data_IF_789100441084
#
_entry.id   IF_789100441084
#
_cell.length_a   1.000
_cell.length_b   1.000
_cell.length_c   1.000
_cell.angle_alpha   90.00
_cell.angle_beta   90.00
_cell.angle_gamma   90.00
#
_symmetry.space_group_name_H-M   'P 1'
#
loop_
_entity.id
_entity.type
_entity.pdbx_description
1 polymer ?
#
# COMPACT_ATOMS: atom_id res chain seq x y z
N UNK A 1 11.33 -38.94 2.38
CA UNK A 1 12.50 -38.61 2.83
C UNK A 1 12.38 -37.30 3.18
N UNK A 2 12.36 -36.59 3.93
CA UNK A 2 12.36 -35.19 4.80
C UNK A 2 13.75 -34.90 4.10
N UNK A 3 13.67 -34.26 2.96
CA UNK A 3 14.25 -33.48 2.17
C UNK A 3 15.15 -31.94 3.14
N UNK A 4 13.83 -31.41 3.91
CA UNK A 4 13.97 -30.62 4.51
C UNK A 4 15.24 -30.89 5.78
N UNK A 5 15.19 -31.93 5.46
CA UNK A 5 16.42 -32.61 7.32
C UNK A 5 17.60 -32.41 6.54
N UNK A 6 17.96 -32.24 4.92
CA UNK A 6 19.14 -33.26 4.61
C UNK A 6 20.12 -31.81 4.57
N UNK A 7 21.57 -31.89 4.84
CA UNK A 7 22.19 -30.99 5.50
C UNK A 7 22.28 -29.77 6.76
N UNK A 8 20.95 -29.58 7.60
CA UNK A 8 20.84 -29.18 8.49
C UNK A 8 21.38 -30.29 9.50
N UNK A 9 22.63 -29.15 10.65
CA UNK A 9 23.03 -29.77 11.76
C UNK A 9 22.18 -30.02 12.90
N UNK A 10 22.16 -31.27 13.91
CA UNK A 10 21.44 -31.77 14.72
C UNK A 10 21.12 -30.90 15.58
N UNK A 11 22.48 -30.46 16.03
CA UNK A 11 22.22 -28.82 17.30
C UNK A 11 21.38 -27.93 16.34
N UNK A 12 21.28 -27.41 14.99
CA UNK A 12 20.55 -26.40 14.92
C UNK A 12 19.18 -26.57 14.97
N UNK A 13 18.57 -28.54 14.66
CA UNK A 13 17.34 -29.16 14.77
C UNK A 13 16.72 -28.61 16.28
N UNK A 14 17.69 -29.23 17.52
CA UNK A 14 17.57 -28.95 18.60
C UNK A 14 17.17 -27.42 19.20
N UNK A 15 18.12 -27.24 18.46
CA UNK A 15 17.38 -24.98 18.65
C UNK A 15 16.19 -24.99 18.30
N UNK A 16 15.76 -25.32 16.87
CA UNK A 16 14.35 -25.42 16.61
C UNK A 16 13.01 -25.79 17.12
N UNK A 17 13.49 -27.09 17.57
CA UNK A 17 12.15 -27.91 18.09
C UNK A 17 12.50 -28.30 19.49
N UNK A 18 13.67 -27.59 20.52
CA UNK A 18 13.88 -28.33 21.54
C UNK A 18 13.69 -29.80 22.37
N UNK A 19 14.25 -30.87 20.76
CA UNK A 19 13.87 -31.81 21.09
C UNK A 19 15.21 -32.78 21.58
N UNK A 20 15.86 -33.92 21.84
CA UNK A 20 16.57 -34.37 22.38
C UNK A 20 17.29 -34.83 21.35
N UNK A 21 18.39 -34.87 21.04
CA UNK A 21 19.22 -35.10 19.99
C UNK A 21 18.85 -36.89 19.44
N UNK A 22 19.05 -37.93 20.70
CA UNK A 22 18.67 -39.30 20.15
C UNK A 22 17.44 -39.01 19.14
N UNK A 23 16.27 -38.42 19.61
CA UNK A 23 14.65 -38.35 18.93
C UNK A 23 15.12 -37.86 17.45
N UNK A 24 15.73 -36.99 17.18
CA UNK A 24 16.71 -35.76 16.04
C UNK A 24 17.15 -36.97 15.39
N UNK A 25 18.28 -37.68 15.84
CA UNK A 25 18.77 -38.67 14.88
C UNK A 25 17.71 -39.66 14.49
N UNK A 26 17.01 -40.15 15.57
CA UNK A 26 15.34 -41.39 14.57
C UNK A 26 15.06 -40.51 13.51
N UNK A 27 14.49 -39.22 13.77
CA UNK A 27 13.99 -38.77 12.92
C UNK A 27 14.67 -38.83 11.24
N UNK A 28 16.34 -38.24 11.46
CA UNK A 28 16.91 -38.61 10.74
C UNK A 28 16.84 -39.60 9.85
N UNK A 29 17.18 -40.43 10.39
CA UNK A 29 17.60 -41.92 9.79
C UNK A 29 15.82 -42.32 9.48
N UNK A 30 14.65 -42.25 9.86
CA UNK A 30 13.45 -41.90 9.76
C UNK A 30 13.01 -43.44 10.03
N UNK A 31 13.31 -43.98 11.32
CA UNK A 31 12.78 -44.77 12.21
C UNK A 31 11.65 -44.15 13.12
N UNK A 32 11.58 -42.89 13.19
CA UNK A 32 10.54 -42.54 14.01
C UNK A 32 10.08 -41.13 13.29
N UNK A 33 8.41 -41.08 13.18
CA UNK A 33 8.01 -40.09 12.13
C UNK A 33 7.73 -38.86 13.64
N UNK A 34 8.24 -37.87 12.53
CA UNK A 34 8.41 -36.16 13.01
C UNK A 34 6.94 -35.88 13.19
N UNK A 35 6.67 -35.51 14.71
CA UNK A 35 5.70 -35.02 15.44
C UNK A 35 5.36 -33.85 14.10
N UNK A 36 3.80 -33.51 14.04
CA UNK A 36 3.19 -32.59 13.35
C UNK A 36 3.89 -30.90 13.56
N UNK A 37 3.44 -30.59 14.99
CA UNK A 37 4.45 -28.97 15.33
C UNK A 37 5.89 -28.89 15.44
N UNK A 38 6.68 -30.10 15.18
CA UNK A 38 7.87 -29.93 14.94
C UNK A 38 7.97 -29.61 13.45
N UNK A 39 7.38 -30.27 12.75
CA UNK A 39 7.41 -30.70 11.12
C UNK A 39 6.99 -28.98 10.95
N UNK A 40 6.06 -28.38 11.78
CA UNK A 40 5.47 -27.04 11.29
C UNK A 40 7.12 -25.87 11.41
N UNK A 41 7.47 -25.80 13.02
CA UNK A 41 8.25 -25.27 13.07
C UNK A 41 10.15 -25.44 11.98
N UNK A 42 9.94 -26.73 11.77
CA UNK A 42 11.21 -26.86 10.71
C UNK A 42 10.79 -26.41 9.65
N UNK A 43 9.65 -26.58 8.80
CA UNK A 43 9.51 -25.54 7.60
C UNK A 43 9.69 -24.23 7.65
N UNK A 44 8.66 -23.46 8.68
CA UNK A 44 9.23 -21.96 9.01
C UNK A 44 10.74 -21.96 9.30
N UNK A 45 11.23 -22.06 9.93
CA UNK A 45 13.04 -21.96 10.31
C UNK A 45 13.93 -22.35 9.04
N UNK A 46 13.21 -23.60 8.32
CA UNK A 46 14.24 -24.12 7.51
C UNK A 46 14.05 -23.52 6.13
N UNK A 47 12.47 -23.53 5.33
CA UNK A 47 12.37 -23.18 4.18
C UNK A 47 11.59 -22.01 4.45
N UNK A 48 11.28 -20.82 5.70
CA UNK A 48 10.82 -19.64 5.52
C UNK A 48 9.92 -19.47 5.46
N UNK A 49 8.84 -20.83 4.81
CA UNK A 49 7.53 -21.01 5.10
C UNK A 49 6.71 -20.52 5.86
N UNK A 50 5.61 -19.37 5.97
CA UNK A 50 4.71 -18.89 6.87
C UNK A 50 3.44 -19.56 7.13
N UNK A 51 3.05 -20.19 5.91
CA UNK A 51 1.71 -21.08 5.95
C UNK A 51 1.98 -21.79 6.82
N UNK A 52 3.40 -22.92 6.80
CA UNK A 52 3.43 -24.08 7.68
C UNK A 52 2.46 -23.91 9.31
N UNK A 53 2.80 -22.49 10.07
CA UNK A 53 2.48 -21.81 11.23
C UNK A 53 1.31 -21.02 11.39
N UNK A 54 0.85 -20.10 10.31
CA UNK A 54 -0.18 -18.90 10.41
C UNK A 54 -1.19 -19.15 9.13
N UNK A 55 -0.98 -20.80 8.96
CA UNK A 55 -2.47 -20.56 7.89
C UNK A 55 -2.39 -20.40 6.33
N UNK A 56 -3.46 -20.61 5.91
CA UNK A 56 -3.80 -20.69 4.49
C UNK A 56 -3.50 -19.20 3.66
N UNK A 57 -3.62 -18.02 4.49
CA UNK A 57 -3.75 -16.95 3.87
C UNK A 57 -2.21 -16.79 4.01
N UNK A 58 -1.32 -16.60 4.60
CA UNK A 58 -0.06 -16.81 4.45
C UNK A 58 0.85 -17.46 3.28
N UNK A 59 0.16 -18.68 2.75
CA UNK A 59 0.62 -18.96 1.51
C UNK A 59 1.95 -18.38 0.58
N UNK A 60 2.50 -18.59 0.33
CA UNK A 60 3.85 -17.94 -0.49
C UNK A 60 4.52 -17.07 0.12
N UNK A 61 4.32 -16.98 1.13
CA UNK A 61 4.62 -15.43 1.76
C UNK A 61 5.97 -16.12 2.72
N UNK A 62 6.87 -15.78 3.10
CA UNK A 62 8.48 -16.44 3.36
C UNK A 62 9.20 -15.02 4.24
N UNK A 63 9.54 -15.91 5.52
CA UNK A 63 10.45 -15.10 6.47
C UNK A 63 12.11 -15.36 6.15
N UNK A 64 13.11 -14.87 5.98
CA UNK A 64 14.55 -14.85 5.28
C UNK A 64 14.94 -14.01 5.41
N UNK A 65 16.22 -14.03 6.53
CA UNK A 65 17.19 -12.77 6.96
C UNK A 65 16.50 -11.75 7.67
N UNK A 66 16.06 -12.15 8.41
CA UNK A 66 14.81 -10.73 9.53
C UNK A 66 13.76 -10.31 8.84
N UNK A 67 13.49 -10.66 7.11
CA UNK A 67 12.48 -9.85 6.47
C UNK A 67 11.00 -10.86 5.84
N UNK A 68 9.77 -10.18 5.42
CA UNK A 68 9.13 -10.56 5.39
C UNK A 68 8.72 -10.59 3.39
N UNK A 69 8.82 -11.43 2.99
CA UNK A 69 8.78 -11.79 1.58
C UNK A 69 7.42 -11.41 1.22
N UNK A 70 6.74 -10.56 0.30
CA UNK A 70 5.37 -10.69 -0.14
C UNK A 70 5.54 -11.58 -1.68
N UNK A 71 4.33 -12.90 -1.49
CA UNK A 71 4.35 -13.59 -3.33
C UNK A 71 4.22 -12.29 -4.17
N UNK A 72 5.40 -12.76 -5.24
CA UNK A 72 5.18 -11.48 -6.39
C UNK A 72 5.91 -10.37 -5.89
N UNK A 73 6.45 -9.81 -4.81
CA UNK A 73 7.45 -9.16 -4.53
C UNK A 73 8.86 -9.14 -4.86
N UNK A 74 10.11 -8.73 -5.49
CA UNK A 74 11.49 -8.42 -5.48
C UNK A 74 12.03 -8.66 -3.82
N UNK A 75 11.67 -8.02 -3.47
CA UNK A 75 12.37 -7.38 -2.23
C UNK A 75 11.62 -7.85 -0.70
N UNK A 76 12.24 -8.26 0.29
CA UNK A 76 11.59 -8.49 1.41
C UNK A 76 11.68 -7.18 2.04
N UNK A 77 10.53 -7.20 2.85
CA UNK A 77 10.05 -5.96 4.00
C UNK A 77 10.69 -6.40 5.70
N UNK A 78 10.97 -5.32 5.58
CA UNK A 78 11.78 -5.09 7.36
C UNK A 78 10.73 -4.56 8.07
N UNK A 79 10.95 -4.98 9.16
CA UNK A 79 9.83 -4.90 10.77
C UNK A 79 9.53 -3.49 10.61
N UNK A 80 10.43 -2.74 10.26
CA UNK A 80 9.94 -0.99 10.28
C UNK A 80 9.50 -0.24 9.02
N UNK A 81 9.28 -1.08 7.84
CA UNK A 81 8.72 -0.69 6.61
C UNK A 81 7.34 -1.29 6.95
N UNK A 82 7.28 -2.82 7.36
CA UNK A 82 5.29 -3.17 7.94
C UNK A 82 4.77 -1.77 8.65
N UNK A 83 5.49 -1.32 9.79
CA UNK A 83 5.09 -0.45 11.02
C UNK A 83 4.82 0.45 9.47
N UNK A 84 5.70 1.24 8.67
CA UNK A 84 5.27 2.29 8.69
C UNK A 84 4.15 2.36 6.83
N UNK A 85 4.19 0.95 6.84
CA UNK A 85 2.97 1.13 5.73
C UNK A 85 1.35 1.47 6.10
N UNK A 86 1.21 1.16 7.64
CA UNK A 86 -0.36 2.07 8.19
C UNK A 86 -0.26 3.35 7.73
N UNK A 87 0.98 4.00 8.57
CA UNK A 87 0.66 5.77 8.13
C UNK A 87 0.88 5.93 6.67
N UNK A 88 2.02 5.37 5.77
CA UNK A 88 1.53 5.87 4.55
C UNK A 88 0.13 5.76 4.02
N UNK A 89 -0.46 4.34 4.15
CA UNK A 89 -1.82 4.38 3.68
C UNK A 89 -2.61 5.26 3.90
N UNK A 90 -2.54 6.07 5.55
CA UNK A 90 -3.21 7.21 6.04
C UNK A 90 -3.25 8.28 5.47
N UNK A 91 -1.60 8.39 5.22
CA UNK A 91 -1.32 9.75 4.48
C UNK A 91 -2.10 9.85 3.06
N UNK A 92 -1.58 8.49 2.24
CA UNK A 92 -1.94 8.40 0.72
C UNK A 92 -3.56 8.30 0.91
N UNK A 93 -4.85 8.25 2.02
CA UNK A 93 -5.92 8.63 1.96
C UNK A 93 -6.16 9.92 2.33
N UNK A 94 -5.53 10.68 3.34
CA UNK A 94 -5.80 12.27 3.66
C UNK A 94 -5.46 12.75 1.92
N UNK A 95 -4.04 12.49 1.60
CA UNK A 95 -4.05 13.38 0.25
C UNK A 95 -4.80 13.25 -0.70
N UNK A 96 -5.56 12.14 -1.12
CA UNK A 96 -6.53 12.14 -2.21
C UNK A 96 -8.12 12.39 -1.98
N UNK A 97 -7.86 12.45 -0.35
CA UNK A 97 -9.05 13.60 -0.20
C UNK A 97 -8.96 15.07 -0.58
N UNK A 98 -7.87 15.86 0.07
CA UNK A 98 -7.70 16.78 -0.42
C UNK A 98 -7.05 17.14 -2.16
N UNK A 99 -6.95 16.10 -2.35
CA UNK A 99 -6.90 16.38 -4.28
C UNK A 99 -7.92 16.39 -4.71
N UNK A 100 -9.21 15.76 -4.17
CA UNK A 100 -10.74 15.90 -4.48
C UNK A 100 -11.24 17.10 -4.42
N UNK A 101 -11.22 17.88 -3.04
CA UNK A 101 -11.65 19.17 -2.40
C UNK A 101 -10.93 19.96 -3.62
N UNK A 102 -9.92 20.12 -3.38
CA UNK A 102 -9.16 20.97 -4.47
C UNK A 102 -9.68 21.23 -5.86
N UNK A 103 -9.74 20.23 -6.54
CA UNK A 103 -10.57 19.77 -7.94
C UNK A 103 -12.21 20.13 -7.84
N UNK A 104 -12.79 20.00 -6.73
CA UNK A 104 -13.90 20.79 -6.94
C UNK A 104 -13.82 22.36 -6.91
N UNK A 105 -13.04 22.77 -5.72
CA UNK A 105 -12.84 24.17 -5.36
C UNK A 105 -12.55 24.76 -6.93
N UNK A 106 -11.02 24.34 -7.49
CA UNK A 106 -11.01 24.61 -8.81
C UNK A 106 -12.15 24.72 -9.84
N UNK A 107 -13.16 23.63 -10.33
CA UNK A 107 -14.40 23.59 -10.58
C UNK A 107 -15.30 24.86 -10.63
N UNK A 108 -15.25 24.68 -9.41
CA UNK A 108 -16.62 25.75 -8.50
C UNK A 108 -16.07 27.35 -9.06
N UNK A 109 -14.40 27.49 -8.68
CA UNK A 109 -13.60 29.05 -8.95
C UNK A 109 -14.13 29.46 -10.68
N UNK A 110 -13.87 28.12 -11.54
CA UNK A 110 -14.05 28.06 -13.05
C UNK A 110 -14.82 28.74 -13.19
N UNK A 111 -16.28 28.33 -12.86
CA UNK A 111 -17.68 28.86 -12.63
C UNK A 111 -17.77 30.52 -12.34
N UNK A 112 -17.40 30.43 -11.13
CA UNK A 112 -17.82 32.23 -10.97
C UNK A 112 -17.14 32.56 -12.17
N UNK A 113 -15.64 33.01 -12.50
CA UNK A 113 -15.21 33.46 -13.15
C UNK A 113 -15.61 33.23 -14.71
N UNK A 114 -16.21 32.30 -15.42
CA UNK A 114 -17.07 32.08 -16.60
C UNK A 114 -18.35 32.60 -16.61
N UNK A 115 -18.56 32.93 -15.27
CA UNK A 115 -20.68 33.84 -15.22
C UNK A 115 -20.05 35.05 -15.03
N UNK A 116 -18.58 35.59 -14.12
CA UNK A 116 -18.30 37.03 -14.01
C UNK A 116 -18.02 37.77 -15.77
N UNK A 117 -17.13 37.07 -16.32
CA UNK A 117 -17.07 37.61 -17.69
C UNK A 117 -17.95 37.82 -18.81
N UNK A 118 -18.99 36.80 -18.53
CA UNK A 118 -20.55 37.00 -19.39
C UNK A 118 -21.06 38.52 -19.08
N UNK A 119 -20.95 38.56 -17.08
CA UNK A 119 -21.44 40.14 -17.03
C UNK A 119 -20.82 41.32 -17.02
N UNK A 120 -19.25 41.46 -17.22
CA UNK A 120 -17.96 42.16 -17.43
C UNK A 120 -18.80 42.53 -19.38
N UNK A 121 -18.87 41.60 -20.22
CA UNK A 121 -19.36 41.43 -21.80
C UNK A 121 -20.62 42.51 -21.84
N UNK A 122 -21.72 41.83 -20.82
CA UNK A 122 -22.84 42.63 -20.64
C UNK A 122 -22.83 43.94 -20.43
N UNK A 123 -21.82 44.33 -19.44
CA UNK A 123 -21.39 45.47 -19.37
C UNK A 123 -21.25 46.46 -19.69
N UNK A 124 -19.67 45.84 -20.64
CA UNK A 124 -19.28 46.71 -21.87
C UNK A 124 -20.18 46.88 -22.99
N UNK A 125 -20.94 46.20 -23.34
CA UNK A 125 -22.02 46.62 -24.59
C UNK A 125 -22.81 47.36 -24.34
N UNK A 126 -23.37 47.36 -22.88
CA UNK A 126 -24.39 48.76 -22.37
C UNK A 126 -23.92 49.94 -22.26
N UNK A 127 -22.27 49.78 -21.91
CA UNK A 127 -21.66 51.54 -21.70
C UNK A 127 -21.44 51.89 -23.26
N UNK A 128 -20.97 50.95 -24.18
CA UNK A 128 -20.70 51.48 -25.57
C UNK A 128 -22.09 52.08 -26.03
N UNK A 129 -23.16 51.47 -25.52
CA UNK A 129 -24.99 52.02 -25.67
C UNK A 129 -25.19 53.19 -25.79
N UNK A 130 -25.00 53.28 -24.31
CA UNK A 130 -25.23 54.73 -23.37
C UNK A 130 -24.45 55.85 -23.81
N UNK A 131 -23.22 55.40 -24.20
CA UNK A 131 -22.03 56.03 -24.91
C UNK A 131 -22.62 56.87 -25.81
N UNK A 132 -23.07 55.93 -26.98
CA UNK A 132 -23.57 56.49 -28.10
C UNK A 132 -24.89 57.10 -28.16
N UNK A 133 -25.91 57.24 -27.40
CA UNK A 133 -27.16 57.90 -26.99
C UNK A 133 -26.68 59.21 -26.33
N UNK A 134 -25.91 59.58 -25.45
CA UNK A 134 -25.33 59.97 -25.21
C UNK A 134 -24.92 61.12 -25.83
N UNK A 135 -24.62 61.02 -27.05
CA UNK A 135 -23.44 61.59 -28.01
C UNK A 135 -24.73 61.79 -29.06
N UNK A 136 -26.06 61.13 -29.29
CA UNK A 136 -27.16 61.78 -29.96
C UNK A 136 -28.18 62.40 -29.64
N UNK A 137 -28.13 63.08 -28.29
CA UNK A 137 -28.82 63.65 -27.17
C UNK A 137 -28.35 65.23 -27.12
N UNK A 138 -27.02 65.06 -27.24
CA UNK A 138 -25.72 65.87 -27.20
C UNK A 138 -26.13 66.93 -28.47
N UNK A 139 -26.01 66.20 -29.50
CA UNK A 139 -26.17 66.64 -31.20
C UNK A 139 -27.15 66.77 -31.63
N UNK A 140 -28.71 66.76 -31.03
CA UNK A 140 -29.81 66.73 -31.12
C UNK A 140 -30.33 67.96 -30.51
N UNK A 141 -29.68 68.17 -29.42
CA UNK A 141 -30.54 69.08 -28.37
C UNK A 141 -29.35 70.35 -27.94
N UNK A 142 -28.27 70.89 -28.44
CA UNK A 142 -27.43 71.24 -28.65
C UNK A 142 -27.74 72.55 -29.85
#
# INVERSE_FOLDING_TARGET
MIDLLFGVGIEEIEKITGENQITIKEWKEGTKQIPEPALRLLKLFLSGDASALLGDEWNGYRFSNGLIFVPEWRNGFAPHEIRAFFWKCQQVSSLKSEIELLKTELERRNKEIDALEIKADFYKRQVVLESRFGMILERSFS
#
